data_IF_264591919942
#
_entry.id   IF_264591919942
#
_cell.length_a   1.000
_cell.length_b   1.000
_cell.length_c   1.000
_cell.angle_alpha   90.00
_cell.angle_beta   90.00
_cell.angle_gamma   90.00
#
_symmetry.space_group_name_H-M   'P 1'
#
loop_
_entity.id
_entity.type
_entity.pdbx_description
1 polymer ?
#
# COMPACT_ATOMS: atom_id res chain seq x y z
N UNK A 1 -55.59 -7.46 0.91
CA UNK A 1 -54.87 -7.10 -0.53
C UNK A 1 -53.79 -6.10 -0.69
N UNK A 2 -53.20 -7.37 -1.42
CA UNK A 2 -52.66 -8.08 -3.17
C UNK A 2 -51.18 -8.52 -2.82
N UNK A 3 -51.19 -9.83 -2.87
CA UNK A 3 -49.94 -10.42 -3.16
C UNK A 3 -49.45 -10.21 -4.00
N UNK A 4 -47.39 -10.25 -4.28
CA UNK A 4 -46.98 -10.73 -5.42
C UNK A 4 -46.88 -10.11 -6.64
N UNK A 5 -46.45 -10.74 -7.97
CA UNK A 5 -44.87 -10.71 -7.79
C UNK A 5 -44.35 -10.07 -8.72
N UNK A 6 -42.70 -10.18 -8.84
CA UNK A 6 -41.82 -9.53 -10.64
C UNK A 6 -41.63 -11.48 -10.91
N UNK A 7 -41.05 -11.57 -12.21
CA UNK A 7 -40.88 -12.84 -12.43
C UNK A 7 -39.53 -12.42 -13.65
N UNK A 8 -39.05 -13.59 -13.93
CA UNK A 8 -38.09 -13.28 -14.77
C UNK A 8 -38.47 -12.80 -16.49
N UNK A 9 -37.07 -12.39 -16.68
CA UNK A 9 -36.16 -12.63 -18.66
C UNK A 9 -35.02 -12.86 -18.17
N UNK A 10 -34.70 -13.89 -18.74
CA UNK A 10 -34.61 -14.58 -20.54
C UNK A 10 -33.51 -14.15 -21.22
N UNK A 11 -32.85 -15.36 -21.53
CA UNK A 11 -31.64 -15.17 -22.41
C UNK A 11 -31.95 -14.87 -23.84
N UNK A 12 -31.01 -14.54 -24.79
CA UNK A 12 -31.13 -14.09 -25.89
C UNK A 12 -30.07 -14.90 -26.77
N UNK A 13 -30.31 -16.32 -27.73
CA UNK A 13 -29.11 -16.34 -28.25
C UNK A 13 -29.27 -15.44 -29.96
N UNK A 14 -27.87 -15.09 -30.48
CA UNK A 14 -28.26 -14.76 -32.01
C UNK A 14 -27.33 -15.83 -32.96
N UNK A 15 -28.21 -16.30 -33.81
CA UNK A 15 -28.16 -17.15 -35.11
C UNK A 15 -27.43 -17.19 -36.18
N UNK A 16 -26.64 -18.22 -37.09
CA UNK A 16 -26.21 -17.68 -38.18
C UNK A 16 -27.13 -18.29 -38.88
N UNK A 17 -26.61 -17.57 -40.34
CA UNK A 17 -27.52 -17.53 -41.51
C UNK A 17 -26.55 -18.94 -42.23
N UNK A 18 -27.57 -19.92 -42.78
CA UNK A 18 -26.96 -20.82 -44.00
C UNK A 18 -27.38 -20.03 -45.10
N UNK A 19 -26.82 -19.68 -45.93
CA UNK A 19 -27.56 -19.92 -47.65
C UNK A 19 -26.42 -20.92 -48.30
N UNK A 20 -27.29 -21.47 -49.36
CA UNK A 20 -27.14 -22.95 -50.21
C UNK A 20 -27.44 -22.60 -51.48
N UNK A 21 -26.67 -23.01 -52.26
CA UNK A 21 -26.51 -22.78 -53.93
C UNK A 21 -25.83 -24.09 -54.48
N UNK A 22 -26.41 -24.54 -55.57
CA UNK A 22 -26.06 -25.75 -56.05
C UNK A 22 -25.45 -26.05 -57.43
N UNK A 23 -24.69 -26.74 -58.13
CA UNK A 23 -24.09 -26.84 -59.32
C UNK A 23 -22.93 -26.16 -60.30
N UNK A 24 -21.91 -26.72 -61.03
CA UNK A 24 -21.77 -28.70 -61.17
C UNK A 24 -20.73 -28.15 -62.41
N UNK A 25 -19.93 -29.35 -62.47
CA UNK A 25 -19.32 -29.83 -63.65
C UNK A 25 -18.57 -30.94 -63.25
N UNK A 26 -18.31 -32.15 -63.67
CA UNK A 26 -17.41 -33.27 -63.05
C UNK A 26 -16.59 -33.41 -64.80
N UNK A 27 -15.45 -34.17 -63.85
CA UNK A 27 -14.55 -35.26 -65.01
C UNK A 27 -12.71 -34.75 -64.94
N UNK A 28 -12.04 -35.04 -65.41
CA UNK A 28 -11.16 -36.10 -64.37
C UNK A 28 -9.81 -35.63 -64.42
N UNK A 29 -8.63 -36.45 -63.70
CA UNK A 29 -7.35 -36.48 -63.22
C UNK A 29 -6.43 -36.31 -64.76
N UNK A 30 -5.26 -35.94 -64.45
CA UNK A 30 -3.74 -36.44 -63.94
C UNK A 30 -3.05 -35.01 -63.95
N UNK A 31 -2.41 -35.47 -62.73
CA UNK A 31 -1.25 -34.52 -62.19
C UNK A 31 -0.50 -34.93 -60.86
N UNK A 32 0.28 -35.86 -61.07
CA UNK A 32 0.97 -36.39 -59.67
C UNK A 32 1.81 -35.08 -59.56
N UNK A 33 1.64 -34.23 -58.27
CA UNK A 33 2.54 -33.46 -57.91
C UNK A 33 3.18 -33.90 -56.25
N UNK A 34 4.17 -33.38 -56.20
CA UNK A 34 4.39 -33.96 -54.60
C UNK A 34 3.79 -33.01 -53.26
N UNK A 35 3.59 -33.87 -52.20
CA UNK A 35 3.41 -33.44 -50.62
C UNK A 35 4.60 -32.90 -50.21
N UNK A 36 4.71 -31.30 -50.57
CA UNK A 36 5.68 -31.08 -49.99
C UNK A 36 5.12 -30.67 -48.55
N UNK A 37 5.88 -30.66 -47.90
CA UNK A 37 6.04 -30.78 -45.81
C UNK A 37 5.99 -29.34 -45.52
N UNK A 38 4.49 -28.91 -45.59
CA UNK A 38 4.71 -27.28 -45.06
C UNK A 38 5.27 -27.16 -43.45
N UNK A 39 6.66 -26.76 -43.59
CA UNK A 39 7.14 -26.99 -42.63
C UNK A 39 6.57 -25.22 -41.53
N UNK A 40 5.99 -25.03 -40.59
CA UNK A 40 5.18 -24.34 -40.40
C UNK A 40 6.45 -23.34 -38.81
N UNK A 41 7.03 -22.61 -39.58
CA UNK A 41 7.61 -21.98 -38.95
C UNK A 41 6.91 -20.84 -38.09
N UNK A 42 6.59 -21.01 -36.79
CA UNK A 42 6.07 -20.59 -35.69
C UNK A 42 6.62 -18.81 -35.95
N UNK A 43 5.70 -17.63 -36.82
CA UNK A 43 6.62 -16.28 -36.75
C UNK A 43 5.92 -15.92 -35.52
N UNK A 44 6.96 -16.14 -33.92
CA UNK A 44 6.87 -15.00 -33.21
C UNK A 44 6.71 -14.02 -33.88
N UNK A 45 5.46 -13.72 -33.86
CA UNK A 45 5.27 -11.98 -33.75
C UNK A 45 5.63 -11.74 -32.06
N UNK A 46 6.70 -10.27 -32.18
CA UNK A 46 6.59 -9.92 -31.01
C UNK A 46 5.74 -9.45 -30.35
N UNK A 47 4.73 -10.05 -29.44
CA UNK A 47 3.70 -9.75 -28.61
C UNK A 47 3.76 -8.00 -28.46
N UNK A 48 2.76 -7.28 -29.40
CA UNK A 48 2.23 -5.96 -29.25
C UNK A 48 2.51 -5.20 -27.81
N UNK A 49 3.13 -4.85 -26.76
CA UNK A 49 3.41 -4.45 -25.73
C UNK A 49 1.90 -4.05 -25.59
N UNK A 50 0.84 -4.40 -24.88
CA UNK A 50 -0.44 -3.70 -24.78
C UNK A 50 -0.11 -2.28 -24.24
N UNK A 51 -0.11 -1.46 -24.55
CA UNK A 51 0.57 -0.36 -24.06
C UNK A 51 -1.11 -0.09 -22.89
N UNK A 52 -0.77 -0.58 -22.34
CA UNK A 52 -1.90 0.11 -21.51
C UNK A 52 -2.44 1.35 -20.99
N UNK A 53 -4.11 1.78 -21.52
CA UNK A 53 -3.97 3.15 -21.44
C UNK A 53 -3.86 4.10 -20.16
N UNK A 54 -3.37 5.69 -20.02
CA UNK A 54 -2.82 6.24 -18.91
C UNK A 54 -3.89 6.20 -17.87
N UNK A 55 -2.76 5.85 -16.64
CA UNK A 55 -3.95 5.65 -15.37
C UNK A 55 -4.44 6.98 -14.90
N UNK A 56 -5.71 7.13 -14.61
CA UNK A 56 -6.55 8.17 -14.46
C UNK A 56 -6.78 8.54 -12.88
N UNK A 57 -7.02 9.42 -12.50
CA UNK A 57 -7.37 9.66 -11.21
C UNK A 57 -8.50 10.60 -10.88
N UNK A 58 -9.59 9.43 -10.46
CA UNK A 58 -11.05 10.34 -9.47
C UNK A 58 -10.83 10.67 -8.21
N UNK A 59 -11.14 11.75 -7.90
CA UNK A 59 -11.25 12.41 -6.12
C UNK A 59 -12.37 11.92 -5.35
N UNK A 60 -12.08 11.63 -4.44
CA UNK A 60 -13.06 11.24 -3.69
C UNK A 60 -12.75 12.66 -2.26
N UNK A 61 -13.97 13.38 -2.00
CA UNK A 61 -13.97 14.41 -1.25
C UNK A 61 -14.33 13.85 0.22
N UNK A 62 -13.45 14.10 1.24
CA UNK A 62 -13.87 14.04 2.49
C UNK A 62 -14.39 15.72 2.95
N UNK A 63 -15.17 15.53 4.17
CA UNK A 63 -15.46 16.67 4.41
C UNK A 63 -15.73 16.63 5.94
N UNK A 64 -15.25 17.07 7.20
CA UNK A 64 -15.78 17.64 8.98
C UNK A 64 -16.73 17.97 8.90
N UNK A 65 -17.65 17.82 9.89
CA UNK A 65 -19.21 18.20 10.02
C UNK A 65 -18.81 19.34 11.31
N UNK A 66 -17.45 19.25 12.08
CA UNK A 66 -17.07 19.70 13.16
C UNK A 66 -16.57 21.42 13.01
N UNK A 67 -16.74 22.53 13.96
CA UNK A 67 -16.80 23.73 13.65
C UNK A 67 -14.82 23.95 13.98
N UNK A 68 -14.58 22.76 15.20
CA UNK A 68 -13.73 23.31 15.17
C UNK A 68 -12.28 22.86 14.35
N UNK A 69 -12.57 22.08 13.58
CA UNK A 69 -11.50 21.52 12.36
C UNK A 69 -12.07 22.32 11.02
N UNK A 70 -11.27 22.94 10.19
CA UNK A 70 -11.21 23.33 8.99
C UNK A 70 -10.57 22.00 7.63
N UNK A 71 -11.24 21.17 6.88
CA UNK A 71 -11.29 20.77 6.49
C UNK A 71 -10.91 20.99 4.57
N UNK A 72 -9.93 20.08 3.96
CA UNK A 72 -10.02 20.21 2.60
C UNK A 72 -9.32 18.87 2.07
N UNK A 73 -9.94 18.38 2.35
CA UNK A 73 -9.32 16.65 1.56
C UNK A 73 -10.01 15.98 0.61
N UNK A 74 -8.96 15.84 -0.66
CA UNK A 74 -9.08 15.14 -2.15
C UNK A 74 -8.51 14.29 -1.71
N UNK A 75 -9.43 12.45 -1.92
CA UNK A 75 -8.33 11.50 -1.75
C UNK A 75 -8.46 11.16 -2.97
N UNK A 76 -7.33 10.76 -3.73
CA UNK A 76 -7.42 10.24 -5.10
C UNK A 76 -7.34 8.53 -5.07
N UNK A 77 -8.63 8.22 -6.23
CA UNK A 77 -9.20 6.51 -6.37
C UNK A 77 -8.27 6.79 -7.66
N UNK A 78 -7.05 5.86 -8.08
CA UNK A 78 -6.74 5.48 -9.15
C UNK A 78 -8.03 4.69 -10.26
N UNK A 79 -8.19 4.59 -11.33
CA UNK A 79 -8.61 3.94 -12.48
C UNK A 79 -8.08 3.57 -13.54
N UNK A 80 -8.22 2.40 -14.19
CA UNK A 80 -7.13 2.51 -15.64
C UNK A 80 -6.79 1.16 -15.11
N UNK A 81 -5.88 0.80 -14.30
CA UNK A 81 -4.77 0.11 -14.25
C UNK A 81 -5.56 -1.55 -14.56
N UNK A 82 -4.60 -1.99 -15.51
CA UNK A 82 -4.57 -3.47 -15.75
C UNK A 82 -4.78 -4.29 -14.84
N UNK A 83 -4.26 -4.13 -13.59
CA UNK A 83 -5.04 -5.40 -12.58
C UNK A 83 -5.76 -4.18 -11.46
N UNK A 84 -7.19 -4.95 -11.69
CA UNK A 84 -8.06 -4.51 -10.76
C UNK A 84 -8.25 -4.78 -9.56
N UNK A 85 -7.91 -5.59 -9.16
CA UNK A 85 -7.47 -5.76 -7.76
C UNK A 85 -6.61 -5.45 -7.09
N UNK A 86 -5.54 -5.12 -7.61
CA UNK A 86 -4.47 -4.20 -7.18
C UNK A 86 -4.58 -2.63 -6.83
N UNK A 87 -5.47 -1.96 -7.85
CA UNK A 87 -6.21 -0.87 -8.29
C UNK A 87 -6.54 -0.67 -6.75
N UNK A 88 -8.41 -2.02 -6.58
CA UNK A 88 -8.88 -1.70 -5.72
C UNK A 88 -8.38 -1.44 -3.92
N UNK A 89 -7.18 -2.56 -3.33
CA UNK A 89 -6.16 -2.42 -3.02
C UNK A 89 -5.64 -1.51 -2.32
N UNK A 90 -5.19 -0.56 -3.66
CA UNK A 90 -4.29 0.68 -3.65
C UNK A 90 -5.10 1.86 -3.59
N UNK A 91 -6.78 1.87 -3.70
CA UNK A 91 -7.56 2.93 -3.54
C UNK A 91 -7.96 2.44 -2.35
N UNK A 92 -8.25 1.45 -1.40
CA UNK A 92 -8.82 1.38 -0.47
C UNK A 92 -7.97 1.69 0.75
N UNK A 93 -6.57 1.43 0.76
CA UNK A 93 -5.64 1.78 1.35
C UNK A 93 -5.37 2.84 1.23
N UNK A 94 -5.86 3.76 0.27
CA UNK A 94 -5.37 5.51 0.48
C UNK A 94 -6.67 6.19 1.10
N UNK A 95 -8.01 5.31 0.90
CA UNK A 95 -9.43 6.31 1.69
C UNK A 95 -9.10 5.43 3.14
N UNK A 96 -8.87 4.58 3.23
CA UNK A 96 -8.86 3.95 4.78
C UNK A 96 -8.11 4.84 5.78
N UNK A 97 -7.08 4.95 5.34
CA UNK A 97 -5.92 5.98 5.95
C UNK A 97 -6.57 7.62 6.04
N UNK A 98 -6.99 8.42 4.90
CA UNK A 98 -7.47 9.67 4.85
C UNK A 98 -8.67 9.68 5.91
N UNK A 99 -9.78 8.62 5.94
CA UNK A 99 -10.88 8.57 7.11
C UNK A 99 -10.08 8.58 8.41
N UNK A 100 -9.49 7.62 8.48
CA UNK A 100 -8.57 7.56 9.62
C UNK A 100 -7.86 8.73 10.19
N UNK A 101 -6.78 9.69 9.01
CA UNK A 101 -6.85 10.86 9.73
C UNK A 101 -7.33 11.79 9.77
N UNK A 102 -8.87 12.03 8.93
CA UNK A 102 -9.66 12.39 9.50
C UNK A 102 -10.44 12.21 11.07
N UNK A 103 -10.62 11.32 11.27
CA UNK A 103 -11.59 10.80 12.49
C UNK A 103 -10.28 11.04 13.47
N UNK A 104 -9.10 11.00 13.66
CA UNK A 104 -8.08 11.55 14.78
C UNK A 104 -7.83 12.78 14.56
N UNK A 105 -8.02 13.36 13.35
CA UNK A 105 -7.67 14.95 13.56
C UNK A 105 -8.95 15.52 14.26
N UNK A 106 -10.41 15.08 13.89
CA UNK A 106 -11.51 15.09 14.59
C UNK A 106 -11.66 15.68 16.05
N UNK A 107 -11.51 14.25 16.78
CA UNK A 107 -11.27 14.14 17.97
C UNK A 107 -9.84 14.76 18.40
N UNK A 108 -8.81 14.89 18.66
CA UNK A 108 -8.13 16.19 18.66
C UNK A 108 -8.20 17.73 18.58
N UNK A 109 -8.71 18.32 17.58
CA UNK A 109 -9.75 19.50 17.35
C UNK A 109 -10.72 19.70 18.58
N UNK A 110 -11.25 18.48 19.01
CA UNK A 110 -12.93 18.87 19.97
C UNK A 110 -12.33 18.47 21.68
N UNK A 111 -11.32 17.68 21.49
CA UNK A 111 -10.34 17.30 22.82
C UNK A 111 -9.71 19.15 23.53
N UNK A 112 -8.89 19.22 22.28
CA UNK A 112 -8.19 20.91 22.74
C UNK A 112 -9.03 22.36 22.33
N UNK A 113 -10.45 22.00 21.66
CA UNK A 113 -11.82 22.95 21.53
C UNK A 113 -11.94 23.26 23.46
N UNK A 114 -12.54 21.90 23.93
CA UNK A 114 -13.04 21.64 25.07
C UNK A 114 -11.83 22.17 26.43
N UNK A 115 -10.66 22.06 26.12
CA UNK A 115 -9.21 22.46 26.99
C UNK A 115 -9.53 23.86 26.66
N UNK A 116 -9.24 24.65 26.11
CA UNK A 116 -9.22 26.15 25.36
C UNK A 116 -10.26 26.67 26.20
N UNK A 117 -11.32 25.86 26.14
CA UNK A 117 -12.83 26.71 27.26
C UNK A 117 -12.60 26.67 28.64
N UNK A 118 -12.35 25.12 29.33
CA UNK A 118 -11.82 24.89 30.25
C UNK A 118 -10.73 25.77 30.89
N UNK A 119 -9.56 26.30 30.37
CA UNK A 119 -8.22 27.04 30.77
C UNK A 119 -8.51 28.53 30.19
N UNK A 120 -9.76 29.11 29.74
CA UNK A 120 -9.66 30.24 29.20
C UNK A 120 -9.39 30.61 28.00
N UNK A 121 -8.49 30.21 27.44
CA UNK A 121 -8.16 30.75 25.77
C UNK A 121 -8.41 30.37 24.77
N UNK A 122 -8.32 31.28 23.85
CA UNK A 122 -9.19 31.51 22.44
C UNK A 122 -8.63 30.00 21.54
N UNK A 123 -9.47 29.05 21.42
CA UNK A 123 -9.35 28.33 20.43
C UNK A 123 -8.80 28.88 19.11
N UNK A 124 -8.27 28.16 18.04
CA UNK A 124 -8.03 28.63 16.74
C UNK A 124 -8.79 27.15 15.85
N UNK A 125 -9.17 26.69 14.86
CA UNK A 125 -9.45 25.63 14.61
C UNK A 125 -8.35 25.06 13.91
N UNK A 126 -8.18 24.08 14.18
CA UNK A 126 -7.28 23.31 13.69
C UNK A 126 -7.31 23.11 12.07
N UNK A 127 -6.44 22.73 11.47
CA UNK A 127 -6.59 22.27 9.62
C UNK A 127 -5.83 21.03 9.73
N UNK A 128 -7.24 20.01 8.29
CA UNK A 128 -6.45 19.37 8.06
C UNK A 128 -6.77 19.57 6.31
N UNK A 129 -5.22 18.86 5.65
CA UNK A 129 -5.69 18.96 4.27
C UNK A 129 -4.73 17.42 3.60
N UNK A 130 -5.22 17.22 2.26
CA UNK A 130 -4.76 16.02 2.31
C UNK A 130 -5.55 16.29 0.45
N UNK A 131 -3.84 16.19 -0.12
CA UNK A 131 -3.98 16.38 -1.75
C UNK A 131 -3.36 15.38 -2.09
N UNK A 132 -3.23 15.28 -3.52
CA UNK A 132 -2.01 14.54 -4.43
C UNK A 132 -1.72 14.92 -5.53
N UNK A 133 -0.45 14.14 -5.43
CA UNK A 133 -0.16 14.36 -7.82
C UNK A 133 0.20 12.76 -7.70
N UNK A 134 -0.16 13.21 -9.51
CA UNK A 134 -0.12 12.26 -10.17
C UNK A 134 0.94 12.18 -11.19
N UNK A 135 2.22 12.09 -10.37
CA UNK A 135 3.28 12.10 -10.91
C UNK A 135 3.96 11.25 -12.33
N UNK A 136 3.69 10.37 -12.35
CA UNK A 136 3.55 9.16 -13.44
C UNK A 136 2.07 8.43 -13.84
N UNK A 137 1.55 8.47 -15.31
CA UNK A 137 0.64 8.03 -15.42
C UNK A 137 0.52 6.68 -16.01
N UNK A 138 2.02 6.42 -16.46
CA UNK A 138 2.52 5.07 -17.14
C UNK A 138 2.59 5.47 -18.34
N UNK A 139 2.00 6.31 -19.14
CA UNK A 139 2.49 6.54 -20.42
C UNK A 139 3.66 7.06 -21.29
N UNK A 140 4.51 7.68 -19.49
CA UNK A 140 5.84 8.07 -19.92
C UNK A 140 7.28 6.95 -19.81
N UNK A 141 8.60 7.72 -19.95
CA UNK A 141 9.46 6.60 -19.68
C UNK A 141 9.59 6.90 -17.73
N UNK A 142 9.80 5.80 -16.83
CA UNK A 142 9.63 4.09 -17.39
C UNK A 142 8.16 3.75 -18.27
N UNK A 143 7.80 2.83 -19.12
CA UNK A 143 6.48 2.81 -19.37
C UNK A 143 5.78 1.67 -18.50
N UNK A 144 4.53 1.97 -18.34
CA UNK A 144 4.02 1.09 -17.54
C UNK A 144 4.15 1.50 -15.61
N UNK A 145 5.06 2.52 -15.67
CA UNK A 145 5.25 3.22 -14.19
C UNK A 145 4.01 4.23 -13.55
N UNK A 146 3.29 3.90 -12.85
CA UNK A 146 2.29 4.53 -12.62
C UNK A 146 2.76 5.09 -10.44
N UNK A 147 2.82 6.66 -10.69
CA UNK A 147 3.87 7.15 -9.43
C UNK A 147 2.48 8.07 -8.75
N UNK A 148 2.04 8.07 -7.48
CA UNK A 148 1.25 8.53 -6.74
C UNK A 148 2.06 9.06 -5.82
N UNK A 149 1.97 10.62 -5.11
CA UNK A 149 2.21 11.01 -4.50
C UNK A 149 0.95 11.65 -3.48
N UNK A 150 0.73 11.47 -2.70
CA UNK A 150 -0.23 12.31 -1.69
C UNK A 150 0.18 12.59 -0.29
N UNK A 151 -0.06 14.30 0.10
CA UNK A 151 0.51 15.06 1.09
C UNK A 151 -0.71 14.87 2.13
N UNK A 152 -0.31 14.69 2.99
CA UNK A 152 -1.24 15.17 4.50
C UNK A 152 -0.68 16.03 5.07
N UNK A 153 -1.15 17.20 5.41
CA UNK A 153 -1.03 18.16 6.05
C UNK A 153 -1.84 18.13 6.80
N UNK A 154 -1.73 18.67 8.63
CA UNK A 154 -2.15 19.32 9.55
C UNK A 154 -1.68 20.33 9.91
N UNK A 155 -2.20 21.33 10.88
CA UNK A 155 -1.63 22.59 11.91
C UNK A 155 -3.04 22.73 12.75
N UNK A 156 -2.26 23.36 13.86
CA UNK A 156 -2.68 23.56 15.22
C UNK A 156 -2.48 24.94 15.27
N UNK A 157 -2.55 25.72 14.36
CA UNK A 157 -2.68 27.27 14.37
C UNK A 157 -1.00 27.82 14.10
N UNK A 158 -0.05 27.06 13.21
CA UNK A 158 1.19 26.80 13.13
C UNK A 158 1.57 26.59 11.91
N UNK A 159 2.78 26.58 11.46
CA UNK A 159 3.39 25.58 10.91
C UNK A 159 3.29 24.00 10.69
N UNK A 160 2.73 23.58 10.04
CA UNK A 160 2.33 22.32 10.07
C UNK A 160 3.77 21.12 9.94
N UNK A 161 3.73 19.87 10.00
CA UNK A 161 4.83 18.73 9.54
C UNK A 161 3.45 17.70 7.97
N UNK A 162 4.13 17.99 7.24
CA UNK A 162 3.76 17.15 6.25
C UNK A 162 3.96 15.88 6.64
N UNK A 163 2.96 14.80 6.28
CA UNK A 163 3.18 13.40 5.54
C UNK A 163 3.44 13.47 4.06
N UNK A 164 3.65 12.88 3.50
CA UNK A 164 4.16 12.71 2.38
C UNK A 164 4.12 11.06 1.94
N UNK A 165 2.97 10.15 1.25
CA UNK A 165 3.03 8.84 0.90
C UNK A 165 3.28 8.94 -0.43
N UNK A 166 3.85 7.69 -1.07
CA UNK A 166 4.24 7.52 -2.00
C UNK A 166 3.77 6.07 -2.35
N UNK A 167 3.15 5.96 -3.76
CA UNK A 167 2.63 4.93 -4.31
C UNK A 167 3.08 4.45 -5.97
N UNK A 168 4.16 3.07 -5.92
CA UNK A 168 4.89 3.45 -7.13
C UNK A 168 4.53 2.02 -7.73
N UNK A 169 3.57 1.70 -8.95
CA UNK A 169 3.26 0.38 -9.39
C UNK A 169 3.52 0.07 -10.60
N UNK A 170 4.44 -1.18 -11.08
CA UNK A 170 3.98 -1.29 -13.14
C UNK A 170 2.51 -1.43 -12.96
N UNK A 171 2.46 -1.33 -13.74
CA UNK A 171 0.84 -1.54 -14.13
C UNK A 171 0.76 -2.41 -15.52
N UNK A 172 0.48 -3.78 -14.94
CA UNK A 172 0.52 -5.39 -16.41
C UNK A 172 -0.65 -5.65 -15.63
N UNK A 173 -0.91 -6.94 -16.56
CA UNK A 173 -2.33 -8.60 -15.88
C UNK A 173 -2.08 -8.37 -14.19
N UNK A 174 -0.52 -8.77 -13.94
CA UNK A 174 -0.35 -8.65 -12.74
C UNK A 174 0.42 -7.60 -11.90
N UNK A 175 -0.67 -6.30 -11.22
CA UNK A 175 0.44 -5.42 -11.09
C UNK A 175 1.65 -5.78 -9.78
N UNK A 176 2.57 -4.60 -9.83
CA UNK A 176 3.84 -4.98 -9.25
C UNK A 176 4.22 -3.73 -8.38
N UNK A 177 4.37 -3.35 -7.34
CA UNK A 177 5.50 -2.59 -6.67
C UNK A 177 6.50 -2.38 -7.08
N UNK A 178 6.88 -0.64 -7.32
CA UNK A 178 8.05 -0.71 -7.99
C UNK A 178 9.34 0.12 -6.63
N UNK A 179 10.24 -1.09 -6.93
CA UNK A 179 11.44 -0.20 -5.75
C UNK A 179 12.71 0.49 -6.28
N UNK A 180 13.03 1.65 -5.54
CA UNK A 180 14.47 1.93 -6.28
C UNK A 180 15.61 1.32 -6.92
N UNK A 181 15.68 -0.04 -6.13
CA UNK A 181 16.39 -0.84 -7.26
C UNK A 181 15.83 -1.05 -8.42
N UNK A 182 14.88 -1.50 -8.78
CA UNK A 182 14.44 -1.99 -9.75
C UNK A 182 14.15 -0.85 -10.84
N UNK A 183 14.66 0.41 -10.14
CA UNK A 183 14.80 1.68 -11.32
C UNK A 183 16.09 2.31 -11.40
N UNK A 184 16.66 1.59 -10.38
CA UNK A 184 18.35 2.48 -10.31
C UNK A 184 19.80 1.00 -10.60
N UNK A 185 19.34 -0.26 -9.86
CA UNK A 185 19.98 -1.13 -9.93
C UNK A 185 20.43 -1.37 -8.67
N UNK A 186 21.59 -2.77 -8.85
CA UNK A 186 21.90 -3.09 -7.19
C UNK A 186 22.60 -2.62 -6.70
N UNK A 187 22.90 -1.54 -6.75
CA UNK A 187 23.92 -0.50 -6.24
C UNK A 187 23.24 1.10 -5.74
N UNK A 188 21.86 0.26 -6.16
CA UNK A 188 20.92 1.72 -6.03
C UNK A 188 21.46 2.59 -4.84
N UNK A 189 21.47 2.40 -3.50
CA UNK A 189 21.79 2.90 -2.36
C UNK A 189 22.88 3.63 -2.56
N UNK A 190 24.37 3.16 -2.89
CA UNK A 190 25.78 3.69 -2.83
C UNK A 190 25.45 4.90 -3.69
N UNK A 191 24.82 4.98 -4.64
CA UNK A 191 24.99 5.77 -5.79
C UNK A 191 24.19 6.99 -5.44
N UNK A 192 22.87 6.52 -4.71
CA UNK A 192 21.86 7.84 -4.35
C UNK A 192 22.48 8.86 -3.17
N UNK A 193 22.64 7.66 -2.28
CA UNK A 193 23.87 8.35 -1.36
C UNK A 193 24.94 9.11 -1.36
N UNK A 194 25.68 9.12 -2.41
CA UNK A 194 26.40 9.55 -3.22
C UNK A 194 25.95 11.10 -3.83
N UNK A 195 25.08 10.66 -4.34
CA UNK A 195 24.53 11.64 -5.14
C UNK A 195 23.81 12.80 -4.43
N UNK A 196 22.91 12.63 -3.70
CA UNK A 196 22.38 13.42 -2.22
C UNK A 196 23.12 14.28 -1.79
N UNK A 197 24.89 13.46 -1.16
CA UNK A 197 25.50 14.26 -0.55
C UNK A 197 26.28 14.88 -1.54
N UNK A 198 26.73 14.61 -2.78
CA UNK A 198 27.39 15.83 -3.47
C UNK A 198 25.89 17.14 -3.63
N UNK A 199 24.88 16.83 -3.92
CA UNK A 199 24.11 18.48 -3.74
C UNK A 199 23.81 19.25 -2.46
N UNK A 200 24.12 18.09 -1.37
CA UNK A 200 24.26 18.68 0.28
C UNK A 200 25.58 19.56 0.33
N UNK A 201 26.54 19.27 -0.24
CA UNK A 201 28.10 19.61 -0.24
C UNK A 201 28.21 20.62 -1.42
N UNK A 202 27.09 21.06 -2.46
CA UNK A 202 26.93 22.15 -3.21
C UNK A 202 26.40 23.20 -2.59
N UNK A 203 25.37 23.15 -1.37
CA UNK A 203 24.76 24.18 -0.81
C UNK A 203 24.17 23.79 0.83
N UNK A 204 25.69 23.33 1.75
CA UNK A 204 25.28 23.54 2.61
C UNK A 204 24.67 24.30 3.50
N UNK A 205 24.47 25.42 2.98
CA UNK A 205 23.51 26.37 4.03
C UNK A 205 22.03 25.86 3.68
N UNK A 206 21.84 25.01 3.13
CA UNK A 206 19.99 25.11 2.87
C UNK A 206 20.46 23.20 3.73
N UNK A 207 21.15 22.83 4.32
CA UNK A 207 20.93 21.04 4.50
C UNK A 207 21.10 21.01 6.08
N UNK A 208 21.23 20.18 6.95
CA UNK A 208 21.53 19.89 8.11
C UNK A 208 22.73 18.76 7.77
N UNK A 209 23.98 19.52 7.48
CA UNK A 209 25.36 18.32 7.18
C UNK A 209 25.35 16.90 7.62
N UNK A 210 25.19 17.15 9.15
CA UNK A 210 25.60 15.89 9.52
C UNK A 210 24.64 14.65 10.04
N UNK A 211 23.41 15.50 9.22
CA UNK A 211 21.80 14.83 9.15
C UNK A 211 21.48 13.60 8.20
N UNK A 212 22.45 13.55 7.19
CA UNK A 212 21.96 12.33 6.10
C UNK A 212 22.60 11.55 6.52
N UNK A 213 22.13 10.60 6.97
CA UNK A 213 22.66 8.64 7.26
C UNK A 213 22.76 8.05 5.90
N UNK A 214 22.20 8.35 4.96
CA UNK A 214 21.69 7.90 3.83
C UNK A 214 20.26 7.28 3.69
N UNK A 215 20.06 6.80 2.41
CA UNK A 215 18.35 5.91 2.45
C UNK A 215 17.98 5.18 3.25
N UNK A 216 16.97 4.65 3.25
CA UNK A 216 16.92 3.17 3.46
C UNK A 216 16.25 2.55 2.16
N UNK A 217 15.66 1.29 2.49
CA UNK A 217 15.39 0.10 1.23
C UNK A 217 14.18 0.87 1.19
N UNK A 218 13.26 1.23 1.91
CA UNK A 218 12.03 1.67 1.48
C UNK A 218 11.59 3.23 1.71
N UNK A 219 12.83 3.79 1.27
CA UNK A 219 12.67 5.22 0.89
C UNK A 219 11.40 5.74 0.18
N UNK A 220 10.99 6.48 0.80
CA UNK A 220 9.89 7.46 -0.28
C UNK A 220 10.58 8.03 -1.46
N UNK A 221 9.49 7.64 -2.67
CA UNK A 221 10.18 8.74 -3.96
C UNK A 221 9.35 8.28 -4.66
N UNK A 222 9.44 9.11 -6.11
CA UNK A 222 8.19 8.73 -7.04
C UNK A 222 9.02 9.28 -8.34
N UNK A 223 8.27 7.96 -9.55
CA UNK A 223 8.65 8.73 -10.87
C UNK A 223 8.18 9.65 -11.54
N UNK A 224 9.06 10.41 -11.70
CA UNK A 224 8.18 11.89 -13.22
C UNK A 224 8.95 12.26 -14.27
N UNK A 225 8.81 12.52 -15.33
CA UNK A 225 9.59 12.40 -16.39
C UNK A 225 11.03 12.46 -16.94
N UNK A 226 11.23 11.19 -16.11
CA UNK A 226 11.94 10.19 -16.75
C UNK A 226 13.38 9.94 -15.89
N UNK A 227 13.05 10.55 -14.27
CA UNK A 227 13.09 10.86 -13.07
C UNK A 227 13.24 9.75 -11.95
N UNK A 228 13.73 9.45 -11.32
CA UNK A 228 13.34 8.62 -9.88
C UNK A 228 14.02 9.80 -9.24
N UNK A 229 12.70 10.07 -7.93
CA UNK A 229 12.63 11.65 -7.10
C UNK A 229 12.33 10.79 -5.98
N UNK A 230 13.65 10.68 -4.78
CA UNK A 230 13.94 10.68 -3.69
C UNK A 230 13.81 11.91 -3.08
N UNK A 231 12.46 11.59 -1.61
CA UNK A 231 11.46 12.22 -0.81
C UNK A 231 12.38 12.21 0.45
N UNK A 232 12.52 13.12 1.33
CA UNK A 232 12.66 13.56 2.67
C UNK A 232 11.36 14.11 3.11
N UNK A 233 11.44 13.65 4.09
CA UNK A 233 10.18 14.36 5.42
C UNK A 233 11.01 15.94 5.55
N UNK A 234 10.21 16.52 5.80
CA UNK A 234 10.48 18.21 6.04
C UNK A 234 11.35 18.09 7.80
N UNK A 235 12.67 18.60 7.95
CA UNK A 235 13.07 19.00 8.99
C UNK A 235 13.79 17.70 8.96
N UNK A 236 13.88 16.38 8.15
CA UNK A 236 14.60 15.02 8.67
C UNK A 236 16.36 15.58 8.28
N UNK A 237 16.20 16.02 7.18
CA UNK A 237 17.90 17.05 6.52
C UNK A 237 18.08 18.27 6.36
N UNK A 238 17.06 18.79 6.55
CA UNK A 238 17.08 20.30 6.21
C UNK A 238 16.15 21.13 6.81
N UNK A 239 16.68 22.37 7.30
CA UNK A 239 15.64 23.43 7.76
C UNK A 239 13.77 23.76 7.24
N UNK A 240 12.84 24.17 7.92
CA UNK A 240 11.31 23.91 7.52
C UNK A 240 11.66 24.77 6.65
N UNK A 241 12.39 26.21 6.06
CA UNK A 241 12.36 26.52 4.75
C UNK A 241 12.26 25.90 3.60
N UNK A 242 13.02 24.63 3.49
CA UNK A 242 13.46 24.08 2.64
C UNK A 242 12.26 23.28 2.17
N UNK A 243 11.04 23.10 2.88
CA UNK A 243 9.77 22.05 2.74
C UNK A 243 10.10 20.31 2.68
N UNK A 244 9.75 19.53 1.82
CA UNK A 244 10.27 18.48 1.51
C UNK A 244 10.76 18.39 0.43
N UNK A 245 12.33 17.95 1.26
CA UNK A 245 13.65 18.13 0.50
C UNK A 245 13.51 17.07 -0.54
N UNK A 246 13.42 17.50 -2.39
CA UNK A 246 13.53 16.10 -3.42
C UNK A 246 15.37 16.20 -3.95
N UNK A 247 15.22 15.24 -4.27
CA UNK A 247 16.73 14.48 -4.92
C UNK A 247 16.34 13.84 -6.31
N UNK A 248 16.85 14.07 -7.27
CA UNK A 248 16.72 13.77 -8.54
C UNK A 248 17.82 13.30 -9.40
N UNK A 249 17.18 11.72 -9.79
CA UNK A 249 18.38 11.03 -10.59
C UNK A 249 17.60 10.47 -11.90
N UNK A 250 18.11 10.79 -13.10
CA UNK A 250 17.64 10.76 -14.06
C UNK A 250 17.71 9.41 -14.38
N UNK A 251 16.80 8.59 -15.11
CA UNK A 251 16.36 7.10 -15.65
C UNK A 251 16.94 6.90 -17.08
N UNK A 252 17.52 5.96 -17.51
CA UNK A 252 17.65 5.76 -18.98
C UNK A 252 16.70 5.83 -19.91
N UNK A 253 16.75 6.51 -21.09
CA UNK A 253 16.10 7.00 -21.71
C UNK A 253 14.98 5.74 -22.09
N UNK A 254 15.33 4.20 -22.38
CA UNK A 254 14.75 2.84 -22.44
C UNK A 254 14.53 2.04 -21.20
N UNK A 255 14.31 2.46 -20.20
CA UNK A 255 14.19 1.18 -18.90
C UNK A 255 13.45 0.42 -19.23
N UNK A 256 13.22 -0.77 -19.13
CA UNK A 256 12.33 -1.41 -18.81
C UNK A 256 12.29 -2.18 -17.64
N UNK A 257 11.43 -1.63 -16.71
CA UNK A 257 11.00 -1.87 -15.63
C UNK A 257 10.55 -3.89 -15.66
N UNK A 258 11.78 -4.04 -14.63
CA UNK A 258 11.44 -6.04 -14.49
C UNK A 258 11.32 -6.47 -12.57
N UNK A 259 10.83 -5.67 -12.23
CA UNK A 259 10.52 -5.85 -11.00
C UNK A 259 10.48 -6.90 -10.74
N UNK A 260 11.63 -7.79 -9.82
CA UNK A 260 11.81 -8.99 -10.15
C UNK A 260 10.51 -9.52 -9.14
N UNK A 261 9.92 -11.07 -9.84
CA UNK A 261 8.69 -11.98 -9.80
C UNK A 261 8.81 -11.49 -8.27
N UNK A 262 7.27 -11.10 -7.19
CA UNK A 262 7.33 -11.14 -5.92
C UNK A 262 7.27 -13.04 -6.05
N UNK A 263 7.93 -13.77 -5.92
CA UNK A 263 8.12 -15.36 -6.19
C UNK A 263 6.80 -14.98 -5.05
N UNK A 264 5.46 -15.92 -5.67
CA UNK A 264 5.18 -16.63 -4.43
C UNK A 264 5.86 -17.17 -3.53
N UNK A 265 6.75 -16.81 -2.39
CA UNK A 265 7.41 -18.14 -1.14
C UNK A 265 5.75 -18.28 -1.38
N UNK A 266 5.74 -19.65 -1.43
CA UNK A 266 4.52 -20.49 -1.57
C UNK A 266 3.85 -20.10 -0.18
N UNK A 267 2.39 -19.26 -0.28
CA UNK A 267 1.90 -19.41 0.93
C UNK A 267 0.96 -20.48 1.24
N UNK A 268 2.03 -21.26 1.72
CA UNK A 268 2.05 -22.49 2.86
C UNK A 268 1.11 -21.70 3.23
N UNK A 269 -0.14 -22.26 3.22
CA UNK A 269 -1.90 -21.68 4.32
C UNK A 269 -0.74 -22.40 5.72
N UNK A 270 -0.06 -21.26 6.28
CA UNK A 270 0.69 -21.63 7.91
C UNK A 270 -1.07 -21.34 8.93
N UNK A 271 -1.27 -23.20 9.36
CA UNK A 271 -1.73 -23.26 10.43
C UNK A 271 -1.46 -23.16 11.42
N UNK A 272 -2.12 -22.22 12.60
CA UNK A 272 -1.23 -22.12 14.02
C UNK A 272 -2.39 -22.89 14.76
N UNK A 273 -2.49 -23.81 15.64
CA UNK A 273 -3.70 -24.18 16.49
C UNK A 273 -3.10 -23.22 18.16
N UNK A 274 -3.38 -22.92 18.80
CA UNK A 274 -3.40 -22.48 20.11
C UNK A 274 -4.44 -23.41 20.49
N UNK A 275 -3.64 -23.99 21.91
CA UNK A 275 -4.34 -24.34 22.87
C UNK A 275 -5.29 -23.69 23.83
N UNK A 276 -6.41 -24.34 24.94
CA UNK A 276 -7.26 -23.54 25.67
C UNK A 276 -6.56 -22.53 26.62
N UNK A 277 -5.06 -23.19 27.04
CA UNK A 277 -4.17 -22.92 28.18
C UNK A 277 -3.23 -21.85 27.93
N UNK A 278 -3.18 -21.34 26.33
CA UNK A 278 -2.29 -20.31 25.84
C UNK A 278 -2.90 -18.97 25.94
N UNK A 279 -4.28 -19.06 25.51
CA UNK A 279 -5.01 -17.51 25.73
C UNK A 279 -5.51 -17.51 27.34
N UNK A 280 -5.42 -16.14 27.37
CA UNK A 280 -6.54 -15.67 28.35
C UNK A 280 -7.20 -14.75 28.30
N UNK A 281 -8.07 -14.69 29.33
CA UNK A 281 -9.36 -13.42 29.30
C UNK A 281 -9.27 -12.48 30.71
N UNK A 282 -9.02 -11.35 29.86
CA UNK A 282 -8.74 -10.00 30.67
C UNK A 282 -10.29 -10.16 31.76
N UNK A 283 -9.91 -8.86 32.59
CA UNK A 283 -11.42 -8.59 32.87
C UNK A 283 -12.01 -7.70 32.08
N UNK A 284 -11.94 -7.52 31.57
CA UNK A 284 -12.68 -6.42 30.28
C UNK A 284 -13.48 -7.45 29.39
N UNK A 285 -12.92 -8.98 29.62
CA UNK A 285 -13.56 -10.17 28.67
C UNK A 285 -13.08 -10.00 27.37
N UNK A 286 -11.69 -9.55 26.96
CA UNK A 286 -10.99 -9.57 25.93
C UNK A 286 -9.92 -10.72 25.88
N UNK A 287 -10.65 -11.58 24.57
CA UNK A 287 -9.13 -12.67 24.53
C UNK A 287 -7.98 -12.09 24.31
N UNK A 288 -6.48 -12.60 25.09
CA UNK A 288 -5.60 -11.99 25.07
C UNK A 288 -4.57 -13.33 24.39
N UNK A 289 -3.53 -13.04 23.69
CA UNK A 289 -2.76 -14.38 23.20
C UNK A 289 -1.29 -14.75 23.56
N UNK A 290 -0.10 -14.85 23.30
CA UNK A 290 0.90 -14.67 23.59
C UNK A 290 1.17 -14.23 22.17
N UNK A 291 1.90 -13.20 22.29
CA UNK A 291 2.59 -12.19 21.48
C UNK A 291 3.67 -13.58 20.43
N UNK A 292 4.84 -13.57 21.25
CA UNK A 292 5.83 -14.37 20.33
C UNK A 292 5.20 -15.93 19.70
N UNK A 293 4.84 -16.58 20.69
CA UNK A 293 3.88 -17.99 20.18
C UNK A 293 3.56 -18.02 18.41
N UNK A 294 2.66 -16.35 18.46
CA UNK A 294 1.82 -16.04 17.76
C UNK A 294 2.53 -15.81 16.53
N UNK A 295 3.60 -14.83 16.52
CA UNK A 295 4.38 -13.56 15.47
C UNK A 295 5.35 -15.13 14.96
N UNK A 296 5.89 -16.07 15.77
CA UNK A 296 6.55 -16.96 15.60
C UNK A 296 6.40 -17.82 14.65
N UNK A 297 5.11 -18.08 15.13
CA UNK A 297 4.33 -19.64 14.46
C UNK A 297 3.19 -19.02 13.07
N UNK A 298 3.34 -18.05 13.08
CA UNK A 298 3.12 -17.35 11.76
C UNK A 298 4.68 -17.31 10.76
N UNK A 299 5.60 -17.63 11.27
CA UNK A 299 6.63 -16.87 10.49
C UNK A 299 7.47 -15.31 10.68
N UNK A 300 6.79 -14.64 11.56
CA UNK A 300 7.99 -13.77 12.04
C UNK A 300 8.94 -13.82 13.05
N UNK A 301 10.15 -12.94 12.51
CA UNK A 301 10.90 -12.95 13.74
C UNK A 301 10.69 -11.71 14.95
N UNK A 302 11.24 -12.40 15.91
CA UNK A 302 10.51 -11.44 17.16
C UNK A 302 11.83 -10.85 17.99
N UNK A 303 11.88 -10.30 17.92
CA UNK A 303 13.19 -9.46 18.74
C UNK A 303 12.65 -8.24 19.79
N UNK A 304 13.29 -8.46 21.12
CA UNK A 304 12.86 -7.79 22.15
C UNK A 304 13.72 -6.30 22.21
N UNK A 305 13.33 -5.25 22.46
CA UNK A 305 14.18 -4.13 22.49
C UNK A 305 13.65 -3.59 23.87
N UNK A 306 14.61 -3.16 24.67
CA UNK A 306 14.86 -3.49 26.30
C UNK A 306 14.27 -1.90 26.55
N UNK A 307 15.02 -0.80 25.65
CA UNK A 307 15.06 0.63 25.70
C UNK A 307 13.95 1.07 25.37
N UNK A 308 12.69 0.82 24.31
CA UNK A 308 11.65 0.98 24.02
C UNK A 308 10.10 -0.13 25.12
N UNK A 309 11.08 -0.90 25.57
CA UNK A 309 10.40 -1.94 26.20
C UNK A 309 8.98 -2.40 25.20
N UNK A 310 9.41 -2.75 23.96
CA UNK A 310 8.77 -3.69 23.00
C UNK A 310 9.19 -4.77 22.26
N UNK A 311 8.14 -4.75 21.38
CA UNK A 311 8.64 -6.15 20.92
C UNK A 311 8.50 -6.13 19.77
N UNK A 312 9.46 -5.75 18.97
CA UNK A 312 10.00 -5.70 17.25
C UNK A 312 9.45 -7.01 16.38
N UNK A 313 8.84 -7.26 15.25
CA UNK A 313 8.21 -8.57 14.51
C UNK A 313 8.59 -7.82 13.06
N UNK A 314 8.88 -9.02 12.83
CA UNK A 314 9.75 -8.86 11.00
C UNK A 314 9.32 -10.27 10.02
N UNK A 315 8.49 -10.30 8.77
CA UNK A 315 8.40 -10.99 7.92
C UNK A 315 8.69 -10.53 6.48
N UNK A 316 9.61 -11.17 5.93
CA UNK A 316 9.93 -10.36 4.77
C UNK A 316 10.29 -8.93 5.07
N UNK A 317 9.29 -8.48 3.75
CA UNK A 317 9.56 -6.25 3.71
C UNK A 317 8.91 -5.96 5.13
N UNK A 318 7.80 -6.88 6.04
CA UNK A 318 6.92 -6.50 6.83
C UNK A 318 7.56 -6.18 8.13
N UNK A 319 7.55 -5.20 9.00
CA UNK A 319 7.98 -4.88 10.28
C UNK A 319 6.98 -3.76 11.23
N UNK A 320 6.66 -4.41 12.12
CA UNK A 320 5.55 -3.84 12.97
C UNK A 320 6.15 -4.38 14.55
N UNK A 321 5.82 -3.20 15.41
CA UNK A 321 6.41 -3.40 17.07
C UNK A 321 5.08 -3.67 17.79
N UNK A 322 5.58 -3.40 18.97
CA UNK A 322 4.43 -4.08 20.07
C UNK A 322 4.67 -3.05 21.34
N UNK A 323 3.84 -2.20 22.11
CA UNK A 323 5.06 -1.38 23.30
C UNK A 323 3.86 -1.95 23.94
N UNK A 324 4.62 -2.37 25.50
CA UNK A 324 4.04 -3.23 26.74
C UNK A 324 3.22 -1.80 27.13
N UNK A 325 1.86 -2.20 27.80
CA UNK A 325 1.05 -0.57 28.33
C UNK A 325 0.19 -0.11 27.56
N UNK A 326 1.05 0.02 26.05
CA UNK A 326 0.29 1.17 25.24
C UNK A 326 -0.46 0.51 24.42
N UNK A 327 -1.99 1.16 24.01
CA UNK A 327 -3.21 0.59 23.17
C UNK A 327 -2.81 1.41 22.24
N UNK A 328 -1.62 0.83 21.58
CA UNK A 328 -1.01 1.33 19.79
C UNK A 328 0.06 0.47 19.06
N UNK A 329 -0.90 -0.36 18.32
CA UNK A 329 -0.24 -1.34 17.56
C UNK A 329 0.18 -0.79 15.58
N UNK A 330 1.50 -0.71 15.42
CA UNK A 330 2.09 -0.61 14.13
C UNK A 330 1.82 -1.65 12.95
N UNK A 331 1.70 -1.55 11.79
CA UNK A 331 1.79 -2.27 10.41
C UNK A 331 2.02 -1.48 9.64
N UNK A 332 3.50 -2.09 8.80
CA UNK A 332 3.92 -1.60 7.65
C UNK A 332 4.34 -0.02 7.37
N UNK A 333 5.21 0.32 8.39
CA UNK A 333 4.92 2.55 8.03
C UNK A 333 3.77 2.71 8.29
N UNK A 334 2.86 2.47 8.79
CA UNK A 334 1.01 3.26 8.85
C UNK A 334 1.50 4.00 10.21
N UNK A 335 0.52 4.54 10.52
CA UNK A 335 0.21 5.65 11.96
C UNK A 335 -0.29 4.40 12.72
N UNK A 336 -0.19 4.61 13.97
CA UNK A 336 -0.30 3.23 15.14
C UNK A 336 -1.77 3.18 15.47
N UNK A 337 -2.89 2.03 15.28
CA UNK A 337 -3.73 1.72 15.37
C UNK A 337 -4.26 1.45 16.82
N UNK A 338 -5.31 1.80 18.03
CA UNK A 338 -5.99 0.97 19.05
C UNK A 338 -6.83 0.08 18.73
N UNK A 339 -6.53 -1.17 19.55
CA UNK A 339 -7.23 -2.22 19.55
C UNK A 339 -8.43 -2.34 20.87
N UNK A 340 -8.25 -1.62 21.23
CA UNK A 340 -8.98 -1.31 22.66
C UNK A 340 -8.38 -1.80 23.61
N UNK A 341 -7.45 -2.21 23.76
CA UNK A 341 -6.63 -2.99 25.20
C UNK A 341 -5.11 -3.09 24.79
N UNK A 342 -4.40 -2.62 26.19
CA UNK A 342 -3.44 -2.55 25.56
C UNK A 342 -2.36 -4.00 25.66
N UNK A 343 -1.20 -4.31 25.57
CA UNK A 343 -0.44 -5.44 25.87
C UNK A 343 0.29 -5.25 26.77
N UNK A 344 0.23 -6.82 27.34
CA UNK A 344 0.55 -7.03 29.09
C UNK A 344 1.32 -7.97 28.83
N UNK A 345 2.52 -8.12 29.94
CA UNK A 345 3.52 -8.95 30.42
C UNK A 345 2.31 -9.30 31.55
N UNK A 346 2.46 -10.79 31.57
CA UNK A 346 2.11 -11.77 32.50
C UNK A 346 2.93 -13.11 32.60
N UNK A 347 3.47 -13.98 33.61
CA UNK A 347 4.46 -14.53 34.00
C UNK A 347 5.28 -14.33 32.47
N UNK A 348 5.95 -13.24 32.44
CA UNK A 348 7.11 -13.26 31.73
C UNK A 348 6.87 -13.31 30.10
N UNK A 349 5.59 -13.17 29.95
CA UNK A 349 4.88 -13.70 28.42
C UNK A 349 4.10 -12.53 28.18
N UNK A 350 4.69 -11.29 27.01
CA UNK A 350 4.08 -10.84 26.34
C UNK A 350 2.46 -10.92 25.75
N UNK A 351 1.16 -10.48 26.47
CA UNK A 351 -0.04 -10.93 25.69
C UNK A 351 -0.46 -9.57 24.88
N UNK A 352 -1.27 -9.89 23.90
CA UNK A 352 -1.87 -8.93 23.19
C UNK A 352 -3.52 -9.54 22.80
N UNK A 353 -4.24 -8.77 22.44
CA UNK A 353 -5.87 -8.87 22.09
C UNK A 353 -5.67 -9.08 20.94
N UNK A 354 -6.79 -10.41 21.04
CA UNK A 354 -6.82 -11.25 20.01
C UNK A 354 -7.25 -10.46 18.60
N UNK A 355 -7.83 -9.76 18.64
CA UNK A 355 -7.79 -8.54 17.73
C UNK A 355 -6.30 -8.49 16.81
N UNK A 356 -5.01 -8.33 17.64
CA UNK A 356 -4.14 -8.04 17.16
C UNK A 356 -4.02 -8.94 16.07
N UNK A 357 -4.01 -10.33 15.78
CA UNK A 357 -3.56 -11.30 14.92
C UNK A 357 -4.53 -11.00 13.58
N UNK A 358 -5.67 -10.52 13.73
CA UNK A 358 -7.00 -10.15 12.94
C UNK A 358 -6.33 -9.05 11.50
N UNK A 359 -6.29 -7.54 12.88
CA UNK A 359 -6.82 -6.63 12.07
C UNK A 359 -5.19 -6.32 11.88
N UNK A 360 -3.53 -6.51 12.58
CA UNK A 360 -2.11 -6.16 12.16
C UNK A 360 -2.02 -7.31 11.68
N UNK A 361 -1.93 -8.44 11.70
CA UNK A 361 -1.23 -9.77 11.28
C UNK A 361 -1.62 -9.87 10.01
N UNK A 362 -2.98 -9.80 10.02
CA UNK A 362 -3.74 -9.90 8.88
C UNK A 362 -4.24 -11.89 8.67
N UNK A 363 -4.26 -12.55 9.55
CA UNK A 363 -4.21 -13.94 9.81
C UNK A 363 -5.89 -14.26 10.41
N UNK A 364 -6.49 -15.25 9.63
CA UNK A 364 -7.60 -15.34 10.00
C UNK A 364 -7.73 -16.57 11.35
N UNK A 365 -9.02 -15.48 11.99
CA UNK A 365 -8.88 -16.75 13.63
C UNK A 365 -10.47 -17.60 13.53
N UNK A 366 -10.31 -18.59 13.50
CA UNK A 366 -11.80 -19.28 14.40
C UNK A 366 -11.38 -20.09 15.63
N UNK A 367 -12.55 -19.97 16.36
CA UNK A 367 -12.56 -20.10 17.65
C UNK A 367 -12.92 -21.06 18.06
N UNK A 368 -12.44 -22.12 18.10
CA UNK A 368 -13.05 -23.95 18.05
C UNK A 368 -13.49 -23.88 19.66
N UNK A 369 -14.69 -25.38 20.16
CA UNK A 369 -14.88 -25.48 21.47
C UNK A 369 -13.84 -25.21 22.53
N UNK A 370 -14.21 -25.18 23.62
CA UNK A 370 -13.38 -25.17 24.85
C UNK A 370 -12.43 -23.88 24.81
N UNK A 371 -12.51 -22.98 24.08
CA UNK A 371 -11.33 -21.80 23.87
C UNK A 371 -10.14 -22.00 22.92
N UNK A 372 -10.45 -23.39 22.18
CA UNK A 372 -9.33 -23.37 21.11
C UNK A 372 -9.28 -22.04 20.48
N UNK A 373 -7.87 -21.95 20.02
CA UNK A 373 -7.74 -20.64 18.77
C UNK A 373 -7.64 -21.47 17.30
N UNK A 374 -7.83 -21.57 15.88
CA UNK A 374 -6.84 -21.72 15.30
C UNK A 374 -6.63 -20.34 14.42
N UNK A 375 -5.65 -20.29 13.64
CA UNK A 375 -5.24 -19.41 12.99
C UNK A 375 -4.36 -19.50 11.83
N UNK A 376 -4.96 -18.83 10.55
CA UNK A 376 -4.36 -19.65 9.16
C UNK A 376 -4.11 -18.35 8.76
N UNK A 377 -2.97 -17.91 7.60
CA UNK A 377 -2.27 -17.21 7.24
C UNK A 377 -2.12 -17.86 5.73
#
# INVERSE_FOLDING_TARGET
MKKNPFNMLKLGVIGCALLVGVSGAVLPLTGMASAETVTVVPILSPVASESASPVQVKEVELTSKMQDLKTNIKVPQLSGMLDTKYQEQTNNIILSLANKDLANWEKEAAEAAADAKTHGFTYRPYELMINYALKSDGSSNPTGVVSLEVTTYAATGGTGMPRVDTYNVLNREQGQHVTLQDLLGDNFKENVNTGIQAKINEKPENYFKDDFKGISEEQGFYVEKGEAVIVFPKYSIAPGAMGTPEFRFSLPEKLIVTPKPVVPTPVEKIKLDLVANDSLTNAEGVNLVPLRKVAEGLGYEVTWNQETYAAEMKKGAGWTSVFVGKDSYFYAKMAPVTLGTAPVILNDTLYVPLKFVTDILRADVKTGDAGAIHIEQ
#
